data_IF_064166554428
#
_entry.id   IF_064166554428
#
_cell.length_a   1.000
_cell.length_b   1.000
_cell.length_c   1.000
_cell.angle_alpha   90.00
_cell.angle_beta   90.00
_cell.angle_gamma   90.00
#
_symmetry.space_group_name_H-M   'P 1'
#
loop_
_entity.id
_entity.type
_entity.pdbx_description
1 polymer ?
#
# COMPACT_ATOMS: atom_id res chain seq x y z
N UNK A 1 3.05 -15.97 1.97
CA UNK A 1 1.70 -15.64 2.58
C UNK A 1 1.34 -15.66 3.55
N UNK A 2 1.07 -17.31 4.02
CA UNK A 2 0.43 -17.73 5.12
C UNK A 2 0.99 -16.99 6.45
N UNK A 3 2.30 -16.87 6.65
CA UNK A 3 2.93 -16.31 7.38
C UNK A 3 2.91 -14.72 7.78
N UNK A 4 2.68 -14.26 7.05
CA UNK A 4 2.32 -13.10 6.92
C UNK A 4 1.21 -12.69 7.58
N UNK A 5 0.12 -13.58 6.63
CA UNK A 5 -1.34 -13.46 7.28
C UNK A 5 -1.72 -13.84 9.00
N UNK A 6 -0.67 -14.75 8.82
CA UNK A 6 -0.81 -15.09 10.83
C UNK A 6 -0.11 -14.10 11.74
N UNK A 7 0.95 -13.53 11.00
CA UNK A 7 1.65 -12.02 11.76
C UNK A 7 0.57 -10.85 11.90
N UNK A 8 -0.10 -10.70 10.87
CA UNK A 8 -1.01 -9.57 10.64
C UNK A 8 -2.61 -9.52 11.57
N UNK A 9 -3.09 -11.40 11.60
CA UNK A 9 -4.31 -11.54 12.47
C UNK A 9 -3.62 -11.25 14.23
N UNK A 10 -2.64 -11.89 14.20
CA UNK A 10 -2.30 -11.35 15.87
C UNK A 10 -1.91 -9.89 16.11
N UNK A 11 -1.48 -9.23 15.35
CA UNK A 11 -1.26 -7.49 15.36
C UNK A 11 -2.23 -7.20 15.61
N UNK A 12 -3.62 -7.11 14.94
CA UNK A 12 -5.11 -6.67 14.73
C UNK A 12 -5.47 -7.74 16.14
N UNK A 13 -5.63 -8.61 16.85
CA UNK A 13 -6.18 -9.23 17.91
C UNK A 13 -5.63 -8.93 19.02
N UNK A 14 -3.89 -8.22 18.34
CA UNK A 14 -3.34 -7.18 19.99
C UNK A 14 -4.02 -5.94 19.95
N UNK A 15 -4.37 -5.87 19.43
CA UNK A 15 -4.79 -3.86 19.29
C UNK A 15 -4.03 -3.10 18.46
N UNK A 16 -2.77 -3.48 17.78
CA UNK A 16 -1.93 -3.01 16.75
C UNK A 16 -2.35 -2.26 15.98
N UNK A 17 -1.96 -1.83 15.14
CA UNK A 17 -2.05 -1.01 13.45
C UNK A 17 -1.08 -1.84 13.26
N UNK A 18 -1.83 -1.88 11.76
CA UNK A 18 -1.47 -2.52 10.62
C UNK A 18 -1.60 -1.73 9.17
N UNK A 19 -0.02 -1.76 9.19
CA UNK A 19 0.40 -1.22 7.84
C UNK A 19 1.20 -2.39 6.76
N UNK A 20 0.41 -2.12 5.63
CA UNK A 20 1.17 -3.02 4.68
C UNK A 20 1.90 -2.75 3.35
N UNK A 21 2.64 -3.14 3.11
CA UNK A 21 3.57 -2.10 2.08
C UNK A 21 4.12 -3.32 0.52
N UNK A 22 3.74 -3.37 -0.64
CA UNK A 22 4.05 -4.30 -1.46
C UNK A 22 4.59 -3.27 -2.66
N UNK A 23 5.83 -4.02 -2.95
CA UNK A 23 5.98 -3.52 -4.09
C UNK A 23 6.24 -4.61 -5.19
N UNK A 24 5.91 -4.24 -6.49
CA UNK A 24 6.22 -5.45 -7.43
C UNK A 24 5.27 -6.51 -7.22
N UNK A 25 5.25 -7.49 -7.64
CA UNK A 25 4.82 -8.59 -7.26
C UNK A 25 4.09 -8.80 -5.93
N UNK A 26 5.16 -7.94 -5.05
CA UNK A 26 4.80 -7.92 -3.63
C UNK A 26 3.17 -7.18 -3.70
N UNK A 27 2.85 -6.12 -4.43
CA UNK A 27 2.04 -5.23 -4.28
C UNK A 27 0.43 -5.82 -4.26
N UNK A 28 0.50 -7.19 -5.29
CA UNK A 28 -0.39 -8.35 -5.84
C UNK A 28 -0.31 -9.06 -4.06
N UNK A 29 0.80 -9.35 -3.70
CA UNK A 29 0.46 -9.98 -2.65
C UNK A 29 0.06 -9.30 -1.41
N UNK A 30 0.04 -8.42 -0.97
CA UNK A 30 -0.08 -7.11 -0.34
C UNK A 30 -2.07 -6.91 -0.25
N UNK A 31 -2.51 -6.93 -1.57
CA UNK A 31 -3.96 -7.28 -2.02
C UNK A 31 -4.89 -7.91 -1.85
N UNK A 32 -3.92 -9.31 -1.87
CA UNK A 32 -4.64 -10.72 -1.38
C UNK A 32 -4.49 -11.15 0.35
N UNK A 33 -3.55 -10.57 1.12
CA UNK A 33 -3.45 -10.43 2.46
C UNK A 33 -4.65 -9.69 2.85
N UNK A 34 -4.60 -8.01 2.26
CA UNK A 34 -5.76 -7.53 2.52
C UNK A 34 -6.96 -8.52 2.97
N UNK A 35 -7.82 -8.92 1.31
CA UNK A 35 -8.65 -9.49 1.61
C UNK A 35 -8.52 -10.54 2.56
N UNK A 36 -7.73 -11.19 2.52
CA UNK A 36 -7.42 -12.08 3.62
C UNK A 36 -7.60 -11.99 5.19
N UNK A 37 -7.82 -10.71 5.34
CA UNK A 37 -8.16 -10.10 6.72
C UNK A 37 -9.05 -9.66 6.76
N UNK A 38 -10.45 -9.54 5.89
CA UNK A 38 -11.62 -8.92 6.16
C UNK A 38 -12.05 -9.99 7.23
N UNK A 39 -12.78 -9.30 8.02
CA UNK A 39 -13.43 -8.28 8.28
C UNK A 39 -13.00 -6.76 8.74
N UNK A 40 -11.58 -7.24 9.33
CA UNK A 40 -10.71 -6.82 10.12
C UNK A 40 -9.93 -5.34 9.15
N UNK A 41 -9.95 -4.47 9.31
CA UNK A 41 -9.19 -3.24 8.78
C UNK A 41 -7.72 -3.10 9.12
N UNK A 42 -7.00 -2.86 7.96
CA UNK A 42 -5.47 -2.45 7.55
C UNK A 42 -5.48 -0.83 8.09
N UNK A 43 -4.70 -0.29 8.78
CA UNK A 43 -4.64 0.89 8.53
C UNK A 43 -3.96 1.87 7.56
N UNK A 44 -2.97 1.59 6.80
CA UNK A 44 -2.59 2.27 5.85
C UNK A 44 -1.85 0.32 4.90
N UNK A 45 -2.71 0.79 3.59
CA UNK A 45 -1.81 0.16 2.37
C UNK A 45 -1.49 0.76 1.30
N UNK A 46 0.25 0.40 1.09
CA UNK A 46 1.17 1.47 0.19
C UNK A 46 1.09 0.04 -0.65
N UNK A 47 1.10 0.22 -1.97
CA UNK A 47 1.23 -0.04 -3.30
C UNK A 47 2.08 0.68 -4.51
N UNK A 48 3.30 -0.16 -4.17
CA UNK A 48 4.66 0.43 -5.27
C UNK A 48 4.47 0.05 -6.12
N UNK A 49 4.36 1.13 -7.46
CA UNK A 49 4.42 0.24 -8.34
C UNK A 49 3.99 -1.05 -8.72
N UNK A 50 2.72 -1.76 -8.59
CA UNK A 50 2.78 -3.05 -7.99
C UNK A 50 2.26 -3.79 -9.63
N UNK A 51 1.90 -4.90 -9.85
CA UNK A 51 2.41 -6.08 -11.31
C UNK A 51 1.44 -7.01 -10.27
N UNK A 52 0.50 -7.40 -11.17
CA UNK A 52 -0.01 -8.06 -11.18
C UNK A 52 0.61 -9.98 -11.36
N UNK A 53 0.46 -10.87 -10.47
CA UNK A 53 1.16 -12.33 -11.06
C UNK A 53 0.06 -13.03 -11.80
N UNK A 54 -1.15 -12.50 -11.97
CA UNK A 54 -1.81 -13.42 -13.14
C UNK A 54 -2.63 -12.55 -13.67
N UNK A 55 -3.22 -12.94 -14.90
CA UNK A 55 -4.79 -12.16 -15.39
C UNK A 55 -5.58 -13.00 -15.17
N UNK A 56 -5.53 -14.64 -15.08
CA UNK A 56 -6.82 -15.28 -15.15
C UNK A 56 -7.11 -15.18 -13.12
N UNK A 57 -6.04 -14.80 -12.05
CA UNK A 57 -6.58 -14.71 -10.72
C UNK A 57 -5.97 -13.22 -10.33
N UNK A 58 -6.40 -12.15 -11.30
CA UNK A 58 -6.12 -11.02 -10.59
C UNK A 58 -6.33 -11.06 -9.01
N UNK A 59 -5.23 -9.97 -8.17
CA UNK A 59 -5.42 -9.47 -6.87
C UNK A 59 -6.88 -8.70 -6.76
N UNK A 60 -7.57 -9.01 -5.67
CA UNK A 60 -8.97 -8.16 -5.12
C UNK A 60 -8.86 -6.61 -5.61
N UNK A 61 -9.91 -5.58 -5.32
CA UNK A 61 -9.78 -4.59 -5.13
C UNK A 61 -9.90 -4.04 -3.73
N UNK A 62 -8.80 -4.00 -3.28
CA UNK A 62 -8.59 -3.26 -1.85
C UNK A 62 -10.25 -2.89 -1.13
N UNK A 63 -10.57 -3.16 -0.25
CA UNK A 63 -11.90 -2.16 0.57
C UNK A 63 -11.84 -2.13 2.23
N UNK A 64 -10.55 -3.25 2.91
CA UNK A 64 -10.88 -3.11 3.91
C UNK A 64 -9.00 -2.33 4.67
N UNK A 65 -8.78 -1.45 4.17
CA UNK A 65 -7.62 -0.65 4.61
C UNK A 65 -8.81 0.75 4.69
N UNK A 66 -8.18 1.41 5.66
CA UNK A 66 -8.88 2.77 6.20
C UNK A 66 -8.25 4.33 5.28
N UNK A 67 -6.82 3.37 4.87
CA UNK A 67 -5.84 4.90 3.96
C UNK A 67 -5.16 3.45 3.14
N UNK A 68 -5.45 3.86 1.26
CA UNK A 68 -5.02 3.29 0.28
C UNK A 68 -3.68 4.62 -0.22
N UNK A 69 -2.48 3.99 -0.40
CA UNK A 69 -1.48 5.09 -1.25
C UNK A 69 -0.82 4.09 -2.34
N UNK A 70 -1.26 4.39 -3.65
CA UNK A 70 -0.76 3.92 -4.73
C UNK A 70 0.49 4.98 -5.70
N UNK A 71 1.50 4.22 -5.67
CA UNK A 71 3.09 5.16 -6.02
C UNK A 71 3.46 4.76 -7.26
N UNK A 72 2.43 4.97 -8.51
CA UNK A 72 3.23 4.17 -10.01
C UNK A 72 4.61 4.90 -10.15
N UNK A 73 5.16 4.14 -10.76
CA UNK A 73 6.47 4.50 -11.42
C UNK A 73 6.24 5.19 -13.15
N UNK A 74 6.61 5.90 -13.40
CA UNK A 74 6.62 6.33 -14.81
C UNK A 74 7.87 6.99 -15.32
N UNK A 75 8.91 6.40 -15.18
CA UNK A 75 10.12 6.78 -16.14
C UNK A 75 9.98 7.44 -17.15
N UNK A 76 10.79 8.87 -17.67
CA UNK A 76 10.91 9.31 -18.99
C UNK A 76 11.49 9.11 -19.82
N UNK A 77 12.95 8.15 -18.97
CA UNK A 77 13.84 7.25 -19.20
C UNK A 77 14.10 5.82 -19.06
N UNK A 78 13.38 5.30 -19.41
CA UNK A 78 12.87 3.38 -19.03
C UNK A 78 14.40 3.51 -18.88
N UNK A 79 14.46 2.04 -17.98
CA UNK A 79 15.89 1.19 -18.34
C UNK A 79 15.42 -0.33 -18.04
N UNK A 80 16.03 -1.34 -17.62
CA UNK A 80 16.05 -2.93 -17.24
C UNK A 80 15.13 -3.26 -16.86
N UNK A 81 14.93 -2.65 -15.37
CA UNK A 81 13.93 -2.53 -14.55
C UNK A 81 11.96 -2.63 -15.01
N UNK A 82 11.74 -1.49 -15.97
CA UNK A 82 10.89 -1.48 -16.54
C UNK A 82 10.71 -2.16 -17.03
N UNK A 83 11.41 -3.00 -18.52
CA UNK A 83 10.68 -4.04 -18.61
C UNK A 83 10.66 -5.51 -18.48
N UNK A 84 10.99 -5.44 -17.04
CA UNK A 84 10.77 -6.22 -16.08
C UNK A 84 9.45 -5.93 -15.88
N UNK A 85 9.19 -4.80 -15.54
CA UNK A 85 7.83 -4.11 -14.88
C UNK A 85 6.55 -4.83 -16.02
N UNK A 86 7.23 -4.13 -17.35
CA UNK A 86 6.18 -4.18 -18.88
C UNK A 86 5.98 -5.96 -18.94
N UNK A 87 6.88 -6.90 -19.22
CA UNK A 87 6.93 -8.35 -19.25
C UNK A 87 5.84 -8.81 -17.78
N UNK A 88 5.93 -8.42 -16.67
CA UNK A 88 5.20 -8.78 -15.70
C UNK A 88 3.56 -8.33 -15.88
N UNK A 89 3.46 -7.28 -16.45
CA UNK A 89 2.20 -6.84 -16.67
C UNK A 89 1.41 -7.23 -18.01
N UNK A 90 2.44 -7.75 -18.70
CA UNK A 90 1.96 -8.16 -19.83
C UNK A 90 1.14 -9.86 -19.91
N UNK A 91 2.02 -10.34 -18.78
CA UNK A 91 1.41 -12.04 -18.15
C UNK A 91 0.37 -11.68 -17.02
N UNK A 92 0.27 -10.90 -16.37
CA UNK A 92 -0.43 -10.54 -15.72
C UNK A 92 -1.61 -9.45 -15.42
N UNK A 93 -1.32 -8.60 -16.77
CA UNK A 93 -2.00 -7.12 -16.74
C UNK A 93 -2.22 -6.24 -16.11
N UNK A 94 -2.70 -5.09 -15.61
CA UNK A 94 -2.44 -4.00 -15.23
C UNK A 94 -3.51 -4.04 -13.57
N UNK A 95 -2.80 -3.18 -12.52
CA UNK A 95 -3.42 -3.32 -11.85
C UNK A 95 -4.15 -1.51 -11.23
N UNK A 96 -3.96 -0.50 -12.18
CA UNK A 96 -4.84 0.90 -12.99
C UNK A 96 -6.14 0.75 -12.18
N UNK A 97 -6.95 0.33 -12.62
CA UNK A 97 -8.43 0.13 -12.19
C UNK A 97 -8.35 -0.28 -10.68
N UNK A 98 -7.94 -1.32 -10.00
CA UNK A 98 -8.08 -1.69 -8.69
C UNK A 98 -7.62 -0.65 -7.70
N UNK A 99 -6.57 0.66 -8.16
CA UNK A 99 -5.93 0.86 -7.07
C UNK A 99 -6.72 2.43 -7.87
N UNK A 100 -7.41 2.65 -8.73
CA UNK A 100 -8.04 3.95 -8.90
C UNK A 100 -8.94 4.36 -7.75
N UNK A 101 -9.11 3.52 -6.81
CA UNK A 101 -10.08 4.43 -5.75
C UNK A 101 -8.71 4.38 -4.50
N UNK A 102 -7.70 3.88 -4.80
CA UNK A 102 -6.50 4.91 -3.99
C UNK A 102 -6.84 6.09 -2.96
N UNK A 103 -6.68 6.42 -1.61
CA UNK A 103 -6.91 7.80 -1.55
C UNK A 103 -5.87 8.54 -2.23
N UNK A 104 -4.56 8.57 -1.90
CA UNK A 104 -3.50 8.94 -2.57
C UNK A 104 -2.97 7.99 -3.72
N UNK A 105 -2.72 8.85 -4.76
CA UNK A 105 -2.10 8.86 -5.99
C UNK A 105 -0.38 9.28 -5.96
N UNK A 106 0.16 8.64 -6.24
CA UNK A 106 1.80 9.64 -6.45
C UNK A 106 2.09 8.76 -7.64
N UNK A 107 2.53 9.68 -8.85
CA UNK A 107 3.51 9.57 -9.89
C UNK A 107 5.00 9.90 -9.73
N UNK A 108 5.86 9.32 -9.84
CA UNK A 108 6.98 9.09 -9.65
C UNK A 108 7.64 9.09 -11.32
N UNK A 109 8.76 9.71 -11.63
CA UNK A 109 9.60 9.80 -12.57
C UNK A 109 11.14 9.19 -12.31
N UNK A 110 10.56 7.98 -12.15
CA UNK A 110 11.53 6.51 -11.27
C UNK A 110 11.21 5.29 -11.87
N UNK A 111 12.55 4.66 -12.10
CA UNK A 111 12.40 3.32 -13.02
C UNK A 111 12.20 2.23 -11.67
N UNK A 112 11.66 1.03 -12.05
CA UNK A 112 10.66 0.28 -11.28
C UNK A 112 11.64 -0.27 -9.95
N UNK A 113 12.91 -0.28 -9.83
CA UNK A 113 13.80 -0.73 -8.65
C UNK A 113 13.99 0.13 -7.81
N UNK A 114 13.41 1.43 -8.27
CA UNK A 114 13.42 2.52 -7.54
C UNK A 114 13.27 2.45 -6.04
N UNK A 115 12.60 1.76 -5.35
CA UNK A 115 11.74 1.30 -4.16
C UNK A 115 11.59 2.19 -3.31
N UNK A 116 13.00 2.83 -2.93
CA UNK A 116 13.29 3.58 -1.62
C UNK A 116 12.80 4.77 -2.32
N UNK A 117 13.17 5.29 -3.20
CA UNK A 117 13.12 6.92 -3.53
C UNK A 117 11.74 6.88 -4.25
N UNK A 118 10.88 5.67 -4.85
CA UNK A 118 9.36 6.01 -5.16
C UNK A 118 8.58 6.11 -3.76
N UNK A 119 9.38 5.32 -2.54
CA UNK A 119 8.67 5.60 -1.47
C UNK A 119 8.98 7.27 -0.53
N UNK A 120 9.97 7.89 -0.86
CA UNK A 120 10.12 9.23 -0.53
C UNK A 120 10.01 10.11 -1.64
N UNK A 121 9.00 9.89 -2.97
CA UNK A 121 8.49 11.07 -3.94
C UNK A 121 6.72 11.69 -3.53
N UNK A 122 6.88 12.92 -3.68
CA UNK A 122 6.00 13.11 -3.25
C UNK A 122 4.28 13.58 -3.81
N UNK A 123 3.54 13.40 -3.40
CA UNK A 123 2.22 13.34 -3.69
C UNK A 123 1.88 15.26 -3.92
N UNK A 124 0.90 15.50 -4.59
CA UNK A 124 0.44 16.92 -5.38
C UNK A 124 0.02 17.76 -3.46
N UNK A 125 0.06 16.75 -2.49
CA UNK A 125 0.12 17.93 -1.21
C UNK A 125 1.90 18.05 -0.52
N UNK A 126 2.79 17.77 -1.30
CA UNK A 126 3.83 17.16 -0.84
C UNK A 126 4.54 16.29 0.52
N UNK A 127 3.22 15.33 0.23
CA UNK A 127 3.68 14.19 0.92
C UNK A 127 3.69 12.81 0.60
N UNK A 128 5.45 12.19 0.95
CA UNK A 128 5.62 10.99 0.61
C UNK A 128 5.13 9.50 1.18
N UNK A 129 5.14 8.82 0.65
CA UNK A 129 4.79 7.29 1.39
C UNK A 129 4.97 7.39 2.93
N UNK A 130 6.18 7.56 2.89
CA UNK A 130 6.94 7.66 4.07
C UNK A 130 6.45 8.56 5.25
N UNK A 131 5.59 10.01 4.92
CA UNK A 131 5.82 10.54 5.45
C UNK A 131 3.62 10.14 5.92
N UNK A 132 3.58 9.89 5.17
CA UNK A 132 2.11 8.94 6.02
C UNK A 132 2.66 7.86 6.95
N UNK A 133 3.35 7.40 6.59
CA UNK A 133 3.83 6.07 7.50
C UNK A 133 4.19 6.81 9.21
N UNK A 134 4.80 7.54 9.01
CA UNK A 134 5.60 8.80 10.17
C UNK A 134 4.26 9.09 10.55
N UNK A 135 3.10 10.27 9.89
CA UNK A 135 1.83 10.78 10.69
C UNK A 135 1.21 9.30 11.03
N UNK A 136 0.63 8.21 10.69
CA UNK A 136 0.47 7.18 11.66
C UNK A 136 1.28 6.71 12.65
N UNK A 137 2.59 6.79 12.80
CA UNK A 137 3.47 6.62 13.70
C UNK A 137 2.78 7.53 15.17
N UNK A 138 3.15 8.72 14.41
CA UNK A 138 3.04 10.03 15.58
C UNK A 138 1.63 10.25 16.33
N UNK A 139 0.33 9.78 15.41
CA UNK A 139 -0.81 9.59 16.03
C UNK A 139 -1.06 8.43 17.17
N UNK A 140 -0.04 7.84 17.26
CA UNK A 140 0.03 7.05 18.23
C UNK A 140 1.16 6.99 19.49
N UNK A 141 1.71 7.83 19.32
CA UNK A 141 3.03 8.84 20.52
C UNK A 141 1.72 9.32 21.85
N UNK A 142 0.86 9.68 21.17
CA UNK A 142 -0.11 10.71 22.08
C UNK A 142 -0.94 10.42 22.64
N UNK A 143 -1.05 10.21 24.17
CA UNK A 143 -1.66 9.15 24.98
C UNK A 143 -3.55 9.95 24.50
N UNK A 144 -4.34 9.03 24.43
CA UNK A 144 -5.71 9.32 24.30
C UNK A 144 -6.52 10.01 25.24
N UNK A 145 -6.38 11.35 25.25
CA UNK A 145 -7.01 12.47 25.97
C UNK A 145 -8.28 11.80 26.31
N UNK A 146 -8.71 11.42 27.47
CA UNK A 146 -9.60 11.11 27.77
C UNK A 146 -10.77 12.21 27.68
N UNK A 147 -11.79 11.91 26.88
CA UNK A 147 -12.51 12.68 26.95
C UNK A 147 -13.55 12.90 28.09
N UNK A 148 -13.68 14.23 28.94
CA UNK A 148 -13.95 14.06 30.26
C UNK A 148 -15.26 14.56 29.32
N UNK A 149 -16.67 13.98 29.51
CA UNK A 149 -17.39 14.57 29.33
C UNK A 149 -17.85 15.28 30.57
N UNK A 150 -17.82 16.12 30.81
CA UNK A 150 -18.15 16.84 31.90
C UNK A 150 -20.30 17.05 31.26
N UNK A 151 -21.20 16.13 31.96
CA UNK A 151 -22.31 16.46 31.89
C UNK A 151 -22.86 17.54 32.76
N UNK A 152 -23.13 18.66 32.26
CA UNK A 152 -24.11 19.35 33.23
C UNK A 152 -25.67 19.48 32.86
#
# INVERSE_FOLDING_TARGET
PRRCLKCARQAVAAGRRLLIVGHSWGGDTALRVLRSLNPEFVDLLVCVDPVPKSRLNPPPTPRNARHIIHVDARPTRPNQSDSVKDLGQWIGGTLHRRLAIAHTQIVADLNHFAFAQMMASPDDNGLSAIDYINQLGDRFSRPRTANSSSAS
#
